data_IF_284599136692
#
_entry.id   IF_284599136692
#
_cell.length_a   1.000
_cell.length_b   1.000
_cell.length_c   1.000
_cell.angle_alpha   90.00
_cell.angle_beta   90.00
_cell.angle_gamma   90.00
#
_symmetry.space_group_name_H-M   'P 1'
#
loop_
_entity.id
_entity.type
_entity.pdbx_description
1 polymer ?
#
# COMPACT_ATOMS: atom_id res chain seq x y z
N UNK A 1 27.17 9.83 -89.06
CA UNK A 1 27.86 9.31 -90.05
C UNK A 1 28.31 8.03 -89.41
N UNK A 2 26.84 6.81 -89.85
CA UNK A 2 27.78 5.10 -88.77
C UNK A 2 27.48 5.62 -87.59
N UNK A 3 27.16 4.55 -86.41
CA UNK A 3 26.19 3.30 -86.95
C UNK A 3 25.30 2.36 -85.99
N UNK A 4 24.58 1.80 -86.24
CA UNK A 4 23.89 0.63 -85.07
C UNK A 4 25.08 -0.04 -84.38
N UNK A 5 24.93 -1.38 -83.85
CA UNK A 5 23.59 -1.54 -82.91
C UNK A 5 24.13 -2.53 -81.23
N UNK A 6 23.16 -2.70 -80.42
CA UNK A 6 21.85 -3.66 -80.62
C UNK A 6 21.13 -3.35 -79.77
N UNK A 7 19.35 -4.03 -79.66
CA UNK A 7 19.08 -5.01 -78.65
C UNK A 7 19.72 -5.50 -77.53
N UNK A 8 18.88 -5.97 -76.45
CA UNK A 8 17.44 -7.11 -76.52
C UNK A 8 16.54 -6.46 -75.65
N UNK A 9 14.78 -7.00 -75.81
CA UNK A 9 14.00 -6.85 -75.20
C UNK A 9 13.91 -8.10 -73.82
N UNK A 10 13.23 -7.86 -73.28
CA UNK A 10 12.34 -8.32 -71.98
C UNK A 10 11.53 -7.60 -71.47
N UNK A 11 10.22 -8.26 -71.47
CA UNK A 11 9.20 -7.80 -70.48
C UNK A 11 8.62 -8.56 -69.62
N UNK A 12 8.38 -8.04 -68.52
CA UNK A 12 7.32 -8.39 -66.95
C UNK A 12 6.73 -7.55 -66.43
N UNK A 13 5.82 -8.50 -66.76
CA UNK A 13 4.46 -7.69 -66.48
C UNK A 13 4.29 -7.10 -64.72
N UNK A 14 4.19 -5.61 -64.57
CA UNK A 14 4.12 -5.39 -63.35
C UNK A 14 2.53 -5.79 -62.73
N UNK A 15 2.93 -6.47 -61.57
CA UNK A 15 1.85 -6.93 -60.68
C UNK A 15 0.84 -6.19 -60.02
N UNK A 16 -0.22 -6.48 -59.98
CA UNK A 16 -0.61 -5.21 -58.62
C UNK A 16 -1.52 -5.81 -57.42
N UNK A 17 -0.45 -6.14 -56.06
CA UNK A 17 -1.28 -5.95 -54.68
C UNK A 17 -1.02 -4.24 -54.14
N UNK A 18 -2.45 -3.80 -54.06
CA UNK A 18 -3.08 -3.96 -52.95
C UNK A 18 -3.18 -3.85 -51.40
N UNK A 19 -3.46 -2.18 -51.47
CA UNK A 19 -4.49 -2.70 -49.86
C UNK A 19 -3.47 -2.32 -48.79
N UNK A 20 -2.80 -1.60 -48.24
CA UNK A 20 -2.79 -1.40 -46.53
C UNK A 20 -2.58 0.32 -46.11
N UNK A 21 -3.58 1.15 -45.67
CA UNK A 21 -3.72 2.51 -45.46
C UNK A 21 -4.71 2.79 -43.98
N UNK A 22 -4.58 2.35 -43.17
CA UNK A 22 -5.60 2.19 -41.74
C UNK A 22 -5.28 3.05 -40.89
N UNK A 23 -5.94 4.06 -40.56
CA UNK A 23 -6.05 5.37 -39.19
C UNK A 23 -5.15 5.69 -38.45
N UNK A 24 -4.45 6.83 -38.55
CA UNK A 24 -3.59 6.98 -37.13
C UNK A 24 -4.02 8.29 -37.17
N UNK A 25 -4.80 8.71 -36.08
CA UNK A 25 -5.62 10.21 -35.58
C UNK A 25 -6.51 10.23 -34.68
N UNK A 26 -5.81 9.45 -33.51
CA UNK A 26 -7.06 9.49 -32.16
C UNK A 26 -6.04 9.26 -31.29
N UNK A 27 -5.33 10.42 -30.76
CA UNK A 27 -4.44 9.75 -29.30
C UNK A 27 -4.18 11.02 -28.90
N UNK A 28 -4.93 12.36 -28.60
CA UNK A 28 -4.80 13.79 -28.05
C UNK A 28 -5.17 13.51 -26.66
N UNK A 29 -4.66 13.20 -25.25
CA UNK A 29 -4.93 13.81 -24.32
C UNK A 29 -5.31 13.69 -23.43
N UNK A 30 -6.20 12.68 -22.61
CA UNK A 30 -6.76 12.99 -21.39
C UNK A 30 -5.92 12.88 -20.90
N UNK A 31 -5.49 13.89 -19.26
CA UNK A 31 -4.67 14.20 -18.65
C UNK A 31 -5.26 13.57 -17.40
N UNK A 32 -5.15 12.53 -17.49
CA UNK A 32 -5.53 11.56 -16.11
C UNK A 32 -5.41 11.95 -14.82
N UNK A 33 -6.66 13.37 -14.14
CA UNK A 33 -6.98 13.29 -12.97
C UNK A 33 -7.62 12.28 -12.49
N UNK A 34 -6.61 11.47 -11.73
CA UNK A 34 -7.22 10.06 -10.98
C UNK A 34 -6.99 10.85 -9.27
N UNK A 35 -8.50 11.63 -9.55
CA UNK A 35 -9.46 11.71 -8.30
C UNK A 35 -9.59 9.89 -7.68
N UNK A 36 -9.07 9.97 -6.68
CA UNK A 36 -9.43 8.85 -5.52
C UNK A 36 -10.54 8.59 -5.75
N UNK A 37 -11.41 7.51 -6.09
CA UNK A 37 -12.97 6.92 -6.54
C UNK A 37 -13.07 6.67 -4.88
N UNK A 38 -13.89 7.43 -4.06
CA UNK A 38 -14.42 7.16 -2.86
C UNK A 38 -15.21 5.77 -3.10
N UNK A 39 -14.55 4.29 -2.00
CA UNK A 39 -15.27 3.35 -2.16
C UNK A 39 -16.41 3.53 -0.76
N UNK A 40 -16.35 3.99 -0.24
CA UNK A 40 -17.11 4.17 0.67
C UNK A 40 -16.80 5.14 1.95
N UNK A 41 -17.60 5.04 2.91
CA UNK A 41 -16.79 5.82 4.53
C UNK A 41 -17.29 5.29 5.73
N UNK A 42 -16.45 5.30 6.35
CA UNK A 42 -16.32 5.04 7.59
C UNK A 42 -16.35 6.32 8.86
N UNK A 43 -17.40 6.09 9.63
CA UNK A 43 -17.61 7.36 10.84
C UNK A 43 -16.89 6.84 12.47
N UNK A 44 -15.55 7.47 12.40
CA UNK A 44 -14.60 6.71 13.56
C UNK A 44 -14.05 8.05 14.41
N UNK A 45 -13.50 7.41 15.98
CA UNK A 45 -13.14 8.44 16.69
C UNK A 45 -11.54 8.02 16.87
N UNK A 46 -11.15 8.62 16.99
CA UNK A 46 -9.80 7.35 17.74
C UNK A 46 -10.27 7.64 19.30
N UNK A 47 -9.98 6.06 19.82
CA UNK A 47 -9.60 6.10 21.03
C UNK A 47 -8.13 5.62 22.05
N UNK A 48 -7.13 6.32 21.18
CA UNK A 48 -6.10 5.86 21.67
C UNK A 48 -4.96 5.44 20.64
N UNK A 49 -3.70 4.63 21.55
CA UNK A 49 -2.95 3.57 20.67
C UNK A 49 -3.26 2.45 21.68
N UNK A 50 -3.04 1.19 20.87
CA UNK A 50 -2.25 0.02 21.48
C UNK A 50 -0.84 -0.49 21.37
N UNK A 51 -0.16 -1.42 20.77
CA UNK A 51 1.27 -0.91 20.67
C UNK A 51 2.21 -0.19 19.88
N UNK A 52 2.93 0.59 20.95
CA UNK A 52 3.25 1.61 19.85
C UNK A 52 4.14 2.45 21.11
N UNK A 53 5.01 3.03 20.49
CA UNK A 53 6.47 3.76 21.27
C UNK A 53 6.38 5.24 20.58
N UNK A 54 6.96 6.07 21.50
CA UNK A 54 7.48 7.27 20.83
C UNK A 54 8.40 7.85 20.11
N UNK A 55 8.38 8.23 19.34
CA UNK A 55 10.36 8.84 18.16
C UNK A 55 9.54 9.94 17.76
N UNK A 56 11.23 10.08 17.53
CA UNK A 56 11.12 11.50 16.91
C UNK A 56 11.32 11.57 15.42
N UNK A 57 10.63 12.01 13.98
CA UNK A 57 10.36 11.48 12.58
C UNK A 57 10.96 13.26 11.85
N UNK A 58 11.31 12.88 10.73
CA UNK A 58 11.78 13.24 9.58
C UNK A 58 11.03 13.26 8.79
N UNK A 59 11.15 14.22 7.61
CA UNK A 59 9.72 13.50 5.84
C UNK A 59 8.50 14.18 6.02
N UNK A 60 7.70 14.46 4.81
CA UNK A 60 6.79 15.34 4.82
C UNK A 60 6.71 16.27 4.69
N UNK A 61 8.09 17.21 4.88
CA UNK A 61 8.15 18.51 5.69
C UNK A 61 8.77 18.52 7.06
N UNK A 62 8.36 17.42 7.89
CA UNK A 62 8.02 17.77 9.29
C UNK A 62 10.54 18.26 9.22
N UNK A 63 10.56 18.73 10.63
CA UNK A 63 11.74 18.63 10.99
C UNK A 63 12.00 18.31 12.80
N UNK A 64 12.10 17.15 13.26
CA UNK A 64 12.23 16.87 14.25
C UNK A 64 11.08 16.73 15.19
N UNK A 65 9.63 16.11 14.54
CA UNK A 65 8.48 15.52 14.96
C UNK A 65 8.25 14.70 15.67
N UNK A 66 7.86 14.34 17.57
CA UNK A 66 7.50 13.58 18.33
C UNK A 66 6.42 13.53 17.99
N UNK A 67 6.38 11.64 18.01
CA UNK A 67 4.94 11.04 17.36
C UNK A 67 5.04 9.78 18.03
N UNK A 68 3.76 9.12 18.16
CA UNK A 68 3.48 7.65 18.50
C UNK A 68 3.22 6.86 16.91
N UNK A 69 5.08 6.24 17.01
CA UNK A 69 4.79 4.92 16.10
C UNK A 69 4.10 3.88 17.00
N UNK A 70 3.10 3.39 16.09
CA UNK A 70 2.75 1.99 16.16
C UNK A 70 1.04 1.63 16.15
N UNK A 71 0.26 0.95 16.43
CA UNK A 71 -1.47 0.53 16.30
C UNK A 71 -1.90 1.65 16.76
N UNK A 72 -2.78 2.71 16.01
CA UNK A 72 -3.91 3.55 16.28
C UNK A 72 -5.18 2.68 16.81
N UNK A 73 -5.91 2.92 17.52
CA UNK A 73 -7.19 2.36 18.17
C UNK A 73 -8.42 3.23 17.96
N UNK A 74 -9.64 3.33 16.86
CA UNK A 74 -10.92 3.88 16.65
C UNK A 74 -11.82 3.00 17.08
N UNK A 75 -12.89 3.75 17.32
CA UNK A 75 -14.27 3.37 17.66
C UNK A 75 -15.21 3.83 16.24
N UNK A 76 -15.62 2.85 15.73
CA UNK A 76 -16.70 2.40 14.18
C UNK A 76 -17.83 3.18 14.92
N UNK A 77 -18.83 3.98 14.16
CA UNK A 77 -20.31 4.17 14.47
C UNK A 77 -20.54 3.70 13.28
N UNK A 78 -20.14 3.83 11.87
CA UNK A 78 -20.67 3.57 10.78
C UNK A 78 -20.02 3.45 9.65
N UNK A 79 -20.69 3.37 8.58
CA UNK A 79 -20.35 2.69 7.21
C UNK A 79 -21.21 2.72 6.40
N UNK A 80 -20.36 3.67 4.69
CA UNK A 80 -20.81 3.45 3.39
C UNK A 80 -20.30 2.75 2.97
N UNK A 81 -20.54 2.03 1.71
CA UNK A 81 -19.43 1.34 0.41
C UNK A 81 -18.91 0.59 1.23
N UNK A 82 -17.48 0.22 0.96
CA UNK A 82 -16.44 -0.59 1.60
C UNK A 82 -16.11 -0.04 3.34
N UNK A 83 -16.35 0.96 3.66
CA UNK A 83 -16.45 1.18 4.85
C UNK A 83 -17.65 0.21 6.06
N UNK A 84 -18.90 -0.63 5.12
CA UNK A 84 -19.36 -1.75 5.57
C UNK A 84 -18.40 -3.23 6.05
N UNK A 85 -17.24 -3.25 5.48
CA UNK A 85 -16.37 -4.53 5.30
C UNK A 85 -16.03 -4.65 6.61
N UNK A 86 -15.68 -3.78 7.51
CA UNK A 86 -15.45 -3.52 9.40
C UNK A 86 -17.05 -3.14 9.78
N UNK A 87 -17.02 -3.79 11.12
CA UNK A 87 -18.06 -3.90 11.78
C UNK A 87 -17.67 -2.76 12.76
N UNK A 88 -19.23 -2.34 13.26
CA UNK A 88 -19.12 -1.46 14.20
C UNK A 88 -18.60 -1.94 15.81
N UNK A 89 -17.52 -1.25 15.97
CA UNK A 89 -17.19 -1.59 17.27
C UNK A 89 -15.57 -0.66 17.47
N UNK A 90 -14.45 -1.76 18.13
CA UNK A 90 -13.32 -0.91 18.15
C UNK A 90 -12.86 -1.51 17.03
N UNK A 91 -12.13 -1.06 15.80
CA UNK A 91 -11.05 -1.65 14.48
C UNK A 91 -9.31 -0.45 15.13
N UNK A 92 -8.65 -1.14 14.22
CA UNK A 92 -7.53 -0.24 14.39
C UNK A 92 -6.51 -0.53 13.78
N UNK A 93 -5.47 0.60 13.17
CA UNK A 93 -4.91 0.91 12.12
C UNK A 93 -3.49 1.06 12.11
N UNK A 94 -2.34 2.04 11.54
CA UNK A 94 -1.39 2.50 11.65
C UNK A 94 -0.94 3.55 10.84
N UNK A 95 -0.91 5.14 11.10
CA UNK A 95 -0.84 6.40 10.36
C UNK A 95 0.10 5.88 9.04
N UNK A 96 -0.50 6.71 8.11
CA UNK A 96 0.08 6.24 6.61
C UNK A 96 0.82 7.75 6.23
N UNK A 97 0.69 9.25 6.94
CA UNK A 97 0.65 10.11 6.85
C UNK A 97 1.68 10.56 8.07
N UNK A 98 2.33 12.01 8.39
CA UNK A 98 3.11 12.91 9.10
C UNK A 98 2.76 13.96 9.22
N UNK A 99 2.08 14.68 8.80
CA UNK A 99 1.59 15.97 8.65
C UNK A 99 0.43 16.58 9.79
N UNK A 100 -0.22 15.41 9.64
CA UNK A 100 -2.14 16.15 9.99
C UNK A 100 -2.13 15.11 11.26
N UNK A 101 -2.93 16.23 12.03
CA UNK A 101 -3.33 15.71 13.51
C UNK A 101 -4.45 14.63 13.69
N UNK A 102 -4.28 13.78 14.38
CA UNK A 102 -5.64 13.10 15.21
C UNK A 102 -6.40 13.57 15.71
N UNK A 103 -7.23 13.44 15.15
CA UNK A 103 -9.16 13.90 15.30
C UNK A 103 -9.34 13.66 16.58
N UNK A 104 -10.24 13.98 17.70
CA UNK A 104 -10.64 13.68 18.91
C UNK A 104 -12.13 13.60 18.70
N UNK A 105 -12.65 14.09 17.72
CA UNK A 105 -13.92 13.90 16.91
C UNK A 105 -14.47 12.58 16.32
N UNK A 106 -15.90 11.80 16.53
CA UNK A 106 -16.23 11.43 15.32
C UNK A 106 -15.93 11.80 14.14
N UNK A 107 -15.21 12.03 13.29
CA UNK A 107 -14.97 12.32 11.65
C UNK A 107 -15.48 11.00 10.77
N UNK A 108 -15.73 11.96 9.83
CA UNK A 108 -16.61 11.13 8.60
C UNK A 108 -15.18 10.74 7.50
N UNK A 109 -14.81 9.25 7.64
CA UNK A 109 -13.89 8.94 6.82
C UNK A 109 -14.19 9.20 5.09
N UNK A 110 -13.38 9.00 4.32
CA UNK A 110 -13.74 8.16 3.15
C UNK A 110 -12.63 7.08 2.80
N UNK A 111 -13.35 6.01 2.54
CA UNK A 111 -12.44 4.79 2.15
C UNK A 111 -12.30 5.15 0.77
N UNK A 112 -10.53 4.44 0.71
CA UNK A 112 -10.14 4.93 -1.41
C UNK A 112 -9.36 3.93 -0.90
N UNK A 113 -8.55 3.37 -1.86
CA UNK A 113 -7.63 2.45 -2.23
C UNK A 113 -6.57 2.66 -1.89
N UNK A 114 -5.20 1.80 -1.39
CA UNK A 114 -4.36 2.09 -0.42
C UNK A 114 -3.03 2.88 -1.47
N UNK A 115 -3.10 2.92 -2.70
CA UNK A 115 -2.56 3.34 -3.83
C UNK A 115 -2.98 4.95 -3.98
N UNK A 116 -3.87 5.41 -3.69
CA UNK A 116 -4.43 6.77 -4.06
C UNK A 116 -4.36 7.53 -2.60
N UNK A 117 -3.59 7.20 -1.76
CA UNK A 117 -3.36 7.70 -0.50
C UNK A 117 -1.73 7.11 -0.21
N UNK A 118 -1.24 8.83 0.88
CA UNK A 118 -2.08 9.16 1.54
C UNK A 118 -2.50 11.23 0.74
N UNK A 119 -3.24 11.36 1.27
CA UNK A 119 -3.96 12.56 1.18
C UNK A 119 -3.64 13.61 2.37
N UNK A 120 -3.11 15.01 2.02
CA UNK A 120 -2.88 15.57 1.06
C UNK A 120 -1.51 15.12 0.46
N UNK A 121 -1.48 14.69 -0.72
CA UNK A 121 -0.16 14.25 -1.48
C UNK A 121 1.20 15.24 -2.11
N UNK A 122 0.67 16.60 -1.52
CA UNK A 122 1.65 17.28 -1.73
C UNK A 122 2.92 17.37 -1.94
N UNK A 123 3.44 16.99 -0.50
CA UNK A 123 4.97 16.50 0.09
C UNK A 123 5.11 15.15 -0.78
N UNK A 124 4.40 14.79 -1.34
CA UNK A 124 5.18 13.52 -1.93
C UNK A 124 5.16 13.65 -3.63
N UNK A 125 4.68 14.61 -4.11
CA UNK A 125 4.35 14.78 -5.65
C UNK A 125 3.41 13.83 -6.12
N UNK A 126 2.68 13.17 -5.31
CA UNK A 126 1.38 12.20 -5.78
C UNK A 126 1.11 11.66 -4.76
N UNK A 127 0.01 10.82 -4.84
CA UNK A 127 -0.24 9.23 -3.54
C UNK A 127 0.93 8.61 -4.18
N UNK A 128 1.01 7.38 -3.24
CA UNK A 128 1.89 6.67 -3.32
C UNK A 128 2.20 5.58 -4.46
N UNK A 129 0.81 5.63 -4.85
CA UNK A 129 1.06 4.85 -6.20
C UNK A 129 1.01 3.11 -5.92
N UNK A 130 0.84 2.47 -6.77
CA UNK A 130 0.71 1.00 -7.01
C UNK A 130 1.75 0.11 -6.46
N UNK A 131 2.50 0.89 -7.05
CA UNK A 131 3.94 -0.15 -6.64
C UNK A 131 4.42 -0.02 -5.30
N UNK A 132 3.73 1.44 -4.56
CA UNK A 132 4.67 1.44 -2.98
C UNK A 132 3.61 0.71 -2.36
N UNK A 133 2.03 0.74 -2.87
CA UNK A 133 1.23 -0.11 -2.56
C UNK A 133 1.26 -1.41 -2.34
N UNK A 134 1.30 -2.09 -3.10
CA UNK A 134 1.94 -3.40 -3.41
C UNK A 134 2.90 -4.12 -1.97
N UNK A 135 3.90 -3.46 -1.86
CA UNK A 135 5.04 -3.50 -0.72
C UNK A 135 4.34 -3.04 0.34
N UNK A 136 3.76 -2.31 0.60
CA UNK A 136 2.82 -2.26 2.23
C UNK A 136 1.91 -3.34 2.55
N UNK A 137 1.06 -3.71 1.15
CA UNK A 137 0.32 -5.05 1.52
C UNK A 137 0.87 -6.28 1.58
N UNK A 138 2.62 -6.02 0.96
CA UNK A 138 3.38 -7.23 1.30
C UNK A 138 4.16 -7.08 3.13
N UNK A 139 4.30 -5.77 3.25
CA UNK A 139 4.68 -6.17 4.87
C UNK A 139 3.92 -6.29 5.81
N UNK A 140 2.24 -6.08 5.97
CA UNK A 140 1.36 -6.67 6.13
C UNK A 140 1.50 -7.90 5.77
N UNK A 141 1.43 -8.70 5.09
CA UNK A 141 1.05 -9.60 5.13
C UNK A 141 1.92 -11.06 5.40
N UNK A 142 3.04 -10.24 5.42
CA UNK A 142 4.59 -10.93 5.83
C UNK A 142 4.51 -11.08 7.66
N UNK A 143 4.30 -9.34 7.94
CA UNK A 143 5.06 -9.21 9.57
C UNK A 143 3.95 -8.46 10.16
N UNK A 144 3.09 -8.47 9.92
CA UNK A 144 1.77 -7.90 11.08
C UNK A 144 1.48 -8.53 11.78
N UNK A 145 1.50 -8.56 13.02
CA UNK A 145 0.86 -9.57 14.06
C UNK A 145 -0.07 -8.50 14.99
N UNK A 146 -1.00 -9.03 15.26
CA UNK A 146 -2.84 -8.63 15.42
C UNK A 146 -2.67 -8.89 16.85
N UNK A 147 -1.72 -9.06 17.84
CA UNK A 147 -1.41 -9.12 19.22
C UNK A 147 -1.44 -7.61 19.47
N UNK A 148 -0.62 -6.93 18.30
CA UNK A 148 0.12 -5.21 18.79
C UNK A 148 -1.41 -4.59 18.76
N UNK A 149 -2.86 -5.40 18.09
CA UNK A 149 -4.32 -4.61 18.02
C UNK A 149 -4.69 -4.91 19.09
N UNK A 150 -4.16 -6.00 20.32
CA UNK A 150 -5.71 -6.38 20.96
C UNK A 150 -5.47 -5.79 22.50
N UNK A 151 -6.96 -5.62 23.02
CA UNK A 151 -7.08 -5.40 24.61
C UNK A 151 -5.96 -5.80 25.23
N UNK A 152 -5.35 -4.64 26.17
CA UNK A 152 -4.39 -4.98 27.46
C UNK A 152 -3.39 -4.10 27.42
N UNK A 153 -2.63 -4.43 28.35
CA UNK A 153 -1.07 -4.37 28.77
C UNK A 153 -0.12 -4.57 27.39
N UNK A 154 0.80 -4.17 26.51
CA UNK A 154 1.42 -4.49 25.49
C UNK A 154 3.05 -5.14 26.40
N UNK A 155 3.68 -5.31 25.90
CA UNK A 155 5.24 -5.55 26.49
C UNK A 155 5.72 -4.70 25.40
N UNK A 156 7.08 -4.38 25.96
CA UNK A 156 7.70 -3.45 25.64
C UNK A 156 8.65 -3.53 24.36
N UNK A 157 8.44 -5.33 23.69
CA UNK A 157 9.30 -6.21 22.61
C UNK A 157 7.75 -5.83 21.65
N UNK A 158 6.24 -6.10 21.53
CA UNK A 158 5.45 -5.83 21.06
C UNK A 158 5.32 -4.35 20.63
N UNK A 159 5.29 -2.95 21.82
CA UNK A 159 5.68 -1.88 21.27
C UNK A 159 6.02 -1.33 20.27
N UNK A 160 8.04 -1.70 20.14
CA UNK A 160 9.22 -1.83 19.57
C UNK A 160 8.93 -2.02 18.09
N UNK A 161 8.17 -3.81 18.13
CA UNK A 161 7.86 -4.06 16.54
C UNK A 161 6.78 -3.57 16.06
N UNK A 162 5.54 -2.85 16.97
CA UNK A 162 4.72 -1.91 16.04
C UNK A 162 5.09 -0.62 15.73
N UNK A 163 6.32 -0.18 16.67
CA UNK A 163 6.97 1.28 16.46
C UNK A 163 7.64 0.63 15.14
N UNK A 164 8.32 -0.15 14.91
CA UNK A 164 9.51 -0.83 13.30
C UNK A 164 8.52 -0.83 12.66
N UNK A 165 6.73 -1.30 12.74
CA UNK A 165 6.57 -1.62 11.81
C UNK A 165 5.48 -0.26 11.03
N UNK A 166 5.85 0.65 12.03
CA UNK A 166 4.99 1.80 11.53
C UNK A 166 6.18 2.74 11.07
N UNK A 167 7.29 2.70 11.29
CA UNK A 167 8.40 3.27 10.41
C UNK A 167 8.66 2.39 8.94
N UNK A 168 8.37 1.25 9.07
CA UNK A 168 8.65 0.37 7.74
C UNK A 168 7.71 1.16 6.62
N UNK A 169 6.12 1.44 7.46
CA UNK A 169 5.63 1.96 6.11
C UNK A 169 5.83 3.46 5.94
N UNK A 170 6.66 4.46 6.40
CA UNK A 170 6.24 5.26 6.70
C UNK A 170 7.84 5.68 5.16
N UNK A 171 8.84 4.29 5.64
CA UNK A 171 9.74 4.81 4.82
C UNK A 171 9.23 4.17 2.95
N UNK A 172 8.43 3.65 3.20
CA UNK A 172 7.98 2.79 1.79
C UNK A 172 7.00 4.17 1.03
N UNK A 173 6.48 4.55 2.37
CA UNK A 173 5.16 5.88 1.83
C UNK A 173 6.19 7.01 1.15
N UNK A 174 7.50 7.84 2.15
CA UNK A 174 7.91 8.66 2.17
C UNK A 174 8.98 8.70 1.25
N UNK A 175 10.10 7.60 1.33
CA UNK A 175 11.01 7.46 0.24
C UNK A 175 10.80 7.03 -1.26
N UNK A 176 11.33 7.66 -2.20
CA UNK A 176 11.71 7.27 -3.39
C UNK A 176 11.73 5.71 -4.03
N UNK A 177 11.13 5.54 -4.39
CA UNK A 177 10.44 3.68 -5.14
C UNK A 177 11.87 3.20 -5.34
N UNK A 178 12.62 2.33 -4.62
CA UNK A 178 13.85 1.85 -4.94
C UNK A 178 13.91 0.91 -6.35
N UNK A 179 15.06 0.69 -7.20
CA UNK A 179 15.27 -0.44 -7.52
C UNK A 179 15.16 -1.69 -7.41
N UNK A 180 15.15 -2.19 -5.48
CA UNK A 180 15.14 -3.21 -4.95
C UNK A 180 14.74 -2.71 -3.57
N UNK A 181 13.56 -3.26 -3.28
CA UNK A 181 13.44 -3.32 -1.65
C UNK A 181 14.71 -3.41 -0.47
N UNK A 182 15.80 -3.97 -0.71
CA UNK A 182 17.03 -3.86 -0.10
C UNK A 182 17.80 -2.47 -0.17
N UNK A 183 17.10 -1.37 -0.14
CA UNK A 183 17.46 -0.35 -0.15
C UNK A 183 17.15 0.76 0.26
N UNK A 184 15.37 0.47 1.06
CA UNK A 184 15.15 1.04 1.81
C UNK A 184 15.52 0.78 3.20
N UNK A 185 15.73 2.19 4.57
CA UNK A 185 16.64 1.90 5.17
C UNK A 185 15.94 3.05 5.92
N UNK A 186 15.38 3.02 7.43
CA UNK A 186 14.99 3.75 8.34
C UNK A 186 16.07 4.38 8.49
N UNK A 187 16.49 5.39 8.39
CA UNK A 187 18.05 5.94 9.25
C UNK A 187 17.67 6.51 10.49
N UNK A 188 18.57 5.85 11.04
CA UNK A 188 18.81 6.80 13.07
C UNK A 188 20.38 7.10 13.28
N UNK A 189 21.31 6.92 12.07
CA UNK A 189 22.56 7.69 12.45
C UNK A 189 22.77 9.44 12.14
N UNK A 190 21.57 9.48 11.42
CA UNK A 190 21.07 11.36 11.53
C UNK A 190 21.59 11.73 9.93
N UNK A 191 22.15 10.79 9.67
CA UNK A 191 21.85 10.63 7.64
C UNK A 191 20.16 10.76 7.33
N UNK A 192 20.41 10.91 6.09
CA UNK A 192 19.12 11.23 5.20
C UNK A 192 18.67 10.10 4.53
N UNK A 193 17.31 9.66 4.08
CA UNK A 193 16.75 8.68 3.06
C UNK A 193 16.82 9.66 1.78
N UNK A 194 16.16 9.41 0.33
CA UNK A 194 16.66 9.91 -0.62
C UNK A 194 15.68 11.16 -1.19
N UNK A 195 14.47 11.36 -0.34
CA UNK A 195 13.70 12.31 -0.33
C UNK A 195 13.47 12.84 1.55
N UNK A 196 14.26 12.50 2.38
CA UNK A 196 14.74 13.09 3.87
C UNK A 196 13.87 12.41 4.72
N UNK A 197 13.13 11.09 4.92
CA UNK A 197 12.72 10.53 5.50
C UNK A 197 14.00 9.47 6.12
N UNK A 198 13.65 9.47 8.05
CA UNK A 198 14.30 9.00 8.93
C UNK A 198 13.71 9.30 10.31
N UNK A 199 14.52 8.88 11.34
CA UNK A 199 13.39 8.64 12.80
C UNK A 199 14.64 8.30 13.69
N UNK A 200 14.19 8.70 14.90
CA UNK A 200 15.04 8.90 15.81
C UNK A 200 14.35 7.53 17.45
N UNK A 201 15.08 6.88 17.90
CA UNK A 201 14.09 5.90 18.80
C UNK A 201 13.18 4.97 18.46
N UNK A 202 13.21 4.08 17.07
CA UNK A 202 12.64 3.23 16.19
C UNK A 202 13.75 2.05 16.42
N UNK A 203 13.04 0.77 16.47
CA UNK A 203 14.21 -0.17 15.91
C UNK A 203 14.11 -0.50 14.95
N UNK A 204 15.11 0.41 14.10
CA UNK A 204 15.06 0.48 12.40
C UNK A 204 16.48 -1.08 12.17
N UNK A 205 16.63 -1.88 13.08
CA UNK A 205 17.06 -3.00 12.64
C UNK A 205 16.34 -3.66 12.62
N UNK A 206 15.45 -3.93 13.14
CA UNK A 206 13.47 -4.51 12.99
C UNK A 206 12.93 -4.21 11.71
N UNK A 207 12.68 -3.00 10.98
CA UNK A 207 11.95 -2.64 10.30
C UNK A 207 13.11 -2.54 8.73
N UNK A 208 14.26 -2.35 8.66
CA UNK A 208 15.15 -2.96 8.15
C UNK A 208 15.11 -4.43 7.28
N UNK A 209 15.63 -4.94 8.49
CA UNK A 209 15.40 -6.51 7.88
C UNK A 209 13.68 -7.09 7.03
N UNK A 210 12.97 -6.47 7.62
CA UNK A 210 11.42 -6.38 7.03
C UNK A 210 11.36 -5.69 5.57
N UNK A 211 11.82 -4.40 5.67
CA UNK A 211 11.99 -3.96 3.89
C UNK A 211 12.96 -5.03 3.43
N UNK A 212 13.96 -5.35 3.87
CA UNK A 212 14.94 -6.37 2.71
C UNK A 212 14.52 -7.24 2.59
N UNK A 213 13.56 -7.86 3.62
CA UNK A 213 12.71 -9.12 3.03
C UNK A 213 11.73 -9.14 2.24
N UNK A 214 10.87 -7.89 2.08
CA UNK A 214 10.06 -7.79 0.66
C UNK A 214 11.07 -7.79 -0.52
N UNK A 215 9.95 -8.98 -1.90
CA UNK A 215 10.44 -9.37 -2.80
C UNK A 215 8.86 -8.96 -3.80
N UNK A 216 7.69 -8.68 -3.80
CA UNK A 216 6.38 -8.37 -4.45
C UNK A 216 6.12 -9.74 -4.64
N UNK A 217 6.27 -10.92 -4.03
CA UNK A 217 5.91 -12.27 -3.98
C UNK A 217 4.82 -12.54 -2.79
N UNK A 218 5.51 -12.20 -1.53
CA UNK A 218 4.64 -12.72 -0.44
C UNK A 218 3.40 -12.53 -0.43
N UNK A 219 2.73 -12.79 0.64
CA UNK A 219 1.46 -13.12 0.68
C UNK A 219 1.09 -11.47 1.56
N UNK A 220 0.36 -10.96 0.63
CA UNK A 220 0.01 -9.47 0.85
C UNK A 220 -2.03 -9.42 1.10
N UNK A 221 -2.02 -8.34 2.46
CA UNK A 221 -3.28 -8.04 3.00
C UNK A 221 -3.97 -6.97 1.79
N UNK A 222 -5.49 -7.37 2.12
CA UNK A 222 -6.55 -6.38 1.70
C UNK A 222 -7.00 -4.79 1.70
N UNK A 223 -6.06 -4.12 1.83
CA UNK A 223 -5.65 -2.72 2.59
C UNK A 223 -6.87 -1.44 2.02
N UNK A 224 -7.22 -0.63 2.76
CA UNK A 224 -7.56 0.80 2.14
C UNK A 224 -7.19 1.81 3.31
N UNK A 225 -7.14 2.51 2.67
CA UNK A 225 -6.92 4.33 3.31
C UNK A 225 -8.56 4.55 4.33
N UNK A 226 -8.42 5.07 5.19
CA UNK A 226 -9.18 5.75 5.42
C UNK A 226 -8.74 7.60 5.69
N UNK A 227 -9.32 8.52 5.18
CA UNK A 227 -8.85 9.76 4.36
C UNK A 227 -9.92 10.54 4.71
N UNK A 228 -9.04 11.93 5.58
CA UNK A 228 -10.06 12.94 5.70
C UNK A 228 -9.65 14.26 6.33
N UNK A 229 -9.39 15.26 5.01
CA UNK A 229 -8.68 16.23 4.50
C UNK A 229 -8.47 17.13 5.77
N UNK A 230 -7.36 17.55 6.45
CA UNK A 230 -7.31 17.66 7.76
C UNK A 230 -6.89 17.36 9.00
N UNK A 231 -7.00 16.48 8.50
CA UNK A 231 -7.01 14.90 9.76
C UNK A 231 -5.84 13.83 9.17
N UNK A 232 -5.01 13.11 10.31
CA UNK A 232 -4.10 11.86 10.14
C UNK A 232 -5.44 10.96 9.00
N UNK A 233 -4.20 10.67 8.15
CA UNK A 233 -4.69 9.02 7.38
C UNK A 233 -3.98 7.80 7.86
N UNK A 234 -5.63 6.99 7.89
CA UNK A 234 -4.89 5.27 8.39
C UNK A 234 -4.74 4.32 7.29
N UNK A 235 -4.27 3.42 7.44
CA UNK A 235 -3.72 2.46 6.56
C UNK A 235 -4.93 1.15 7.30
N UNK A 236 -6.21 0.52 7.29
CA UNK A 236 -6.81 -0.51 7.98
C UNK A 236 -7.08 -1.67 6.86
N UNK A 237 -6.93 -2.97 7.45
CA UNK A 237 -6.80 -4.49 6.77
C UNK A 237 -8.41 -3.80 7.39
N UNK A 238 -8.58 -4.63 5.83
CA UNK A 238 -10.42 -5.42 5.73
C UNK A 238 -10.16 -6.78 5.96
N UNK A 239 -11.15 -7.02 7.35
CA UNK A 239 -11.18 -8.17 7.59
C UNK A 239 -11.60 -9.53 7.25
N UNK A 240 -10.75 -10.10 6.83
CA UNK A 240 -10.99 -11.81 5.85
C UNK A 240 -12.31 -12.21 6.02
N UNK A 241 -13.13 -12.07 4.99
CA UNK A 241 -14.48 -13.12 5.20
C UNK A 241 -13.90 -14.36 5.78
N UNK A 242 -14.79 -15.18 6.47
CA UNK A 242 -14.33 -16.53 7.34
C UNK A 242 -14.56 -17.76 6.45
N UNK A 243 -13.36 -17.46 5.30
CA UNK A 243 -13.14 -18.35 4.25
C UNK A 243 -12.20 -19.35 5.19
N UNK A 244 -11.19 -18.85 5.53
CA UNK A 244 -9.91 -19.95 6.86
C UNK A 244 -10.86 -21.00 6.94
N UNK A 245 -12.34 -20.92 7.94
CA UNK A 245 -13.30 -21.89 7.99
C UNK A 245 -13.55 -22.79 7.03
N UNK A 246 -13.84 -22.46 6.16
CA UNK A 246 -13.63 -23.75 4.86
C UNK A 246 -13.02 -23.80 4.64
N UNK A 247 -12.18 -23.31 4.40
CA UNK A 247 -10.62 -24.34 4.35
C UNK A 247 -10.31 -25.44 5.45
N UNK A 248 -10.49 -25.08 6.32
CA UNK A 248 -10.57 -26.14 7.50
C UNK A 248 -11.43 -27.05 7.27
N UNK A 249 -12.83 -26.64 6.72
CA UNK A 249 -14.12 -27.97 6.90
C UNK A 249 -13.76 -28.96 5.89
N UNK A 250 -12.76 -28.51 4.20
CA UNK A 250 -12.93 -29.07 3.31
C UNK A 250 -11.28 -30.01 3.74
N UNK A 251 -10.75 -29.24 4.38
CA UNK A 251 -9.54 -30.79 4.93
C UNK A 251 -10.15 -31.26 5.76
N UNK A 252 -10.68 -31.57 6.83
CA UNK A 252 -11.56 -32.06 7.93
C UNK A 252 -12.57 -33.60 7.23
N UNK A 253 -13.40 -32.42 6.21
CA UNK A 253 -14.29 -33.59 5.64
C UNK A 253 -13.34 -34.66 4.38
N UNK A 254 -12.30 -33.90 3.60
CA UNK A 254 -11.23 -34.99 2.79
C UNK A 254 -10.65 -35.97 3.42
N UNK A 255 -10.47 -35.63 5.22
CA UNK A 255 -9.68 -36.78 5.69
C UNK A 255 -10.32 -37.90 6.76
N UNK A 256 -11.67 -37.32 7.21
CA UNK A 256 -12.64 -38.07 7.13
C UNK A 256 -13.13 -39.33 5.92
N UNK A 257 -13.38 -38.57 4.68
CA UNK A 257 -13.68 -39.27 3.38
C UNK A 257 -12.66 -40.48 3.38
N UNK A 258 -11.70 -40.24 3.72
CA UNK A 258 -10.32 -41.27 3.09
C UNK A 258 -10.45 -42.63 4.11
N UNK A 259 -10.70 -42.25 5.24
CA UNK A 259 -11.19 -43.29 6.37
C UNK A 259 -11.96 -44.06 6.44
N UNK A 260 -12.91 -44.05 4.63
CA UNK A 260 -13.82 -44.99 4.41
C UNK A 260 -13.58 -45.83 3.35
N UNK A 261 -12.13 -45.88 3.08
CA UNK A 261 -11.76 -46.69 2.13
C UNK A 261 -10.86 -48.00 2.73
N UNK A 262 -11.21 -48.45 3.92
CA UNK A 262 -10.49 -49.05 4.56
C UNK A 262 -11.17 -50.58 5.19
N UNK A 263 -12.12 -51.37 4.92
CA UNK A 263 -13.39 -52.16 5.10
C UNK A 263 -13.59 -53.03 3.83
#
# INVERSE_FOLDING_TARGET
MFSNTFAEKEMMKLAKPSTILFSAAVLLVLPCLASAYPLGTVEIVNTGNAASEAVTIWGGGQEGLDVYAGVYTFKKTAGTGEGKLWDNGTISGFCTELNETVPQITSKYTVMALEDGPVPTSFLGGPMGEAKADYVRELWGRFYDPSWAADGQFTWYQNSQASAFAAAIWEIVYENLPASPSKWDVKVDGSWGSLGFRSEWVDATTANNWLHALDGTGPKADLRIFSFDGSQDYIAEVPEPATIVLLGFGGALSLLRRKRKVA
#
